data_IF_413989874986
#
_entry.id   IF_413989874986
#
_cell.length_a   1.000
_cell.length_b   1.000
_cell.length_c   1.000
_cell.angle_alpha   90.00
_cell.angle_beta   90.00
_cell.angle_gamma   90.00
#
_symmetry.space_group_name_H-M   'P 1'
#
loop_
_entity.id
_entity.type
_entity.pdbx_description
1 polymer ?
#
# COMPACT_ATOMS: atom_id res chain seq x y z
N UNK A 1 5.28 -48.08 -18.29
CA UNK A 1 4.52 -48.56 -20.03
C UNK A 1 3.91 -47.46 -20.36
N UNK A 2 3.96 -46.85 -21.27
CA UNK A 2 3.40 -46.94 -22.73
C UNK A 2 1.95 -45.81 -21.56
N UNK A 3 1.29 -44.73 -22.75
CA UNK A 3 1.18 -44.04 -23.99
C UNK A 3 0.51 -42.59 -23.86
N UNK A 4 0.72 -41.55 -24.42
CA UNK A 4 -0.13 -41.22 -25.11
C UNK A 4 -1.45 -40.19 -24.49
N UNK A 5 -1.90 -38.83 -24.82
CA UNK A 5 -1.69 -38.36 -26.23
C UNK A 5 -1.08 -36.77 -25.88
N UNK A 6 -0.85 -35.87 -26.50
CA UNK A 6 -0.76 -34.72 -27.03
C UNK A 6 -1.93 -34.29 -27.46
N UNK A 7 -2.16 -33.09 -27.35
CA UNK A 7 -3.31 -32.43 -28.51
C UNK A 7 -3.05 -31.03 -27.76
N UNK A 8 -2.72 -30.23 -29.45
CA UNK A 8 -2.08 -29.13 -29.03
C UNK A 8 -2.99 -27.83 -29.96
N UNK A 9 -4.07 -27.34 -28.99
CA UNK A 9 -4.49 -26.00 -29.62
C UNK A 9 -3.96 -24.87 -30.19
N UNK A 10 -3.71 -24.83 -31.43
CA UNK A 10 -3.40 -23.26 -31.85
C UNK A 10 -4.44 -22.50 -31.94
N UNK A 11 -4.52 -21.55 -31.10
CA UNK A 11 -5.47 -20.86 -32.30
C UNK A 11 -4.60 -19.31 -31.36
N UNK A 12 -4.07 -18.72 -32.12
CA UNK A 12 -3.89 -17.11 -33.38
C UNK A 12 -4.08 -16.12 -32.06
N UNK A 13 -2.22 -15.70 -31.72
CA UNK A 13 -1.81 -14.36 -31.73
C UNK A 13 -2.38 -13.36 -32.79
N UNK A 14 -3.69 -12.49 -31.60
CA UNK A 14 -3.43 -11.44 -33.31
C UNK A 14 -2.97 -9.96 -32.87
N UNK A 15 -1.73 -9.45 -32.90
CA UNK A 15 -1.73 -8.49 -32.84
C UNK A 15 -1.87 -7.27 -33.49
N UNK A 16 -3.11 -6.64 -32.71
CA UNK A 16 -3.44 -5.30 -33.49
C UNK A 16 -2.45 -3.94 -32.64
N UNK A 17 -1.57 -3.53 -33.52
CA UNK A 17 -0.74 -2.37 -33.66
C UNK A 17 -1.55 -1.39 -33.97
N UNK A 18 -1.83 -0.23 -33.15
CA UNK A 18 -2.46 0.99 -34.06
C UNK A 18 -1.52 2.41 -32.88
N UNK A 19 -0.72 2.62 -34.18
CA UNK A 19 0.36 3.95 -33.26
C UNK A 19 -0.57 4.71 -33.74
N UNK A 20 -0.78 6.00 -32.65
CA UNK A 20 -1.24 7.12 -33.19
C UNK A 20 -0.43 8.13 -33.30
N UNK A 21 -0.50 8.94 -34.44
CA UNK A 21 0.73 9.73 -34.32
C UNK A 21 0.45 10.95 -33.54
N UNK A 22 1.45 11.92 -33.03
CA UNK A 22 1.45 13.25 -32.83
C UNK A 22 0.96 14.28 -34.07
N UNK A 23 0.17 15.16 -33.65
CA UNK A 23 0.49 16.44 -34.31
C UNK A 23 0.21 17.47 -33.39
N UNK A 24 1.42 18.39 -33.50
CA UNK A 24 1.52 19.33 -32.52
C UNK A 24 0.98 20.74 -33.13
N UNK A 25 0.80 21.64 -32.76
CA UNK A 25 0.49 22.99 -32.62
C UNK A 25 -0.41 23.64 -33.36
N UNK A 26 -1.48 24.23 -32.89
CA UNK A 26 -1.42 25.97 -33.23
C UNK A 26 -1.73 26.53 -32.01
N UNK A 27 -1.62 27.34 -31.30
CA UNK A 27 -1.79 29.03 -30.87
C UNK A 27 -3.06 29.43 -31.00
N UNK A 28 -3.43 30.04 -29.73
CA UNK A 28 -3.86 31.33 -29.44
C UNK A 28 -4.73 31.45 -28.12
N UNK A 29 -3.95 32.13 -27.53
CA UNK A 29 -3.71 33.43 -26.53
C UNK A 29 -4.22 33.68 -26.10
N UNK A 30 -4.64 33.78 -24.48
CA UNK A 30 -5.27 34.45 -23.57
C UNK A 30 -6.48 34.19 -22.81
N UNK A 31 -6.13 33.88 -21.63
CA UNK A 31 -6.84 35.20 -20.49
C UNK A 31 -6.09 34.76 -19.30
N UNK A 32 -5.28 35.94 -18.68
CA UNK A 32 -4.25 35.97 -17.65
C UNK A 32 -5.45 36.37 -16.34
N UNK A 33 -5.55 35.35 -15.62
CA UNK A 33 -5.78 35.51 -14.24
C UNK A 33 -4.76 35.12 -12.85
N UNK A 34 -4.53 36.32 -12.77
CA UNK A 34 -3.40 36.28 -11.61
C UNK A 34 -4.25 36.07 -10.27
N UNK A 35 -3.92 34.50 -9.72
CA UNK A 35 -4.53 33.71 -8.87
C UNK A 35 -3.50 33.99 -8.13
N UNK A 36 -3.31 35.13 -7.37
CA UNK A 36 -2.07 35.08 -5.85
C UNK A 36 -2.26 34.20 -4.84
N UNK A 37 -1.37 33.19 -4.48
CA UNK A 37 -0.08 32.79 -3.94
C UNK A 37 -1.44 32.21 -2.92
N UNK A 38 -1.60 30.59 -3.03
CA UNK A 38 -1.37 30.14 -1.54
C UNK A 38 -0.74 28.64 -1.61
N UNK A 39 0.57 28.67 -1.70
CA UNK A 39 1.13 27.75 -1.60
C UNK A 39 0.65 26.99 0.12
N UNK A 40 -0.22 26.40 0.12
CA UNK A 40 -0.34 25.60 1.87
C UNK A 40 1.09 24.97 1.78
N UNK A 41 2.11 25.96 2.81
CA UNK A 41 2.85 25.50 3.63
C UNK A 41 2.41 23.93 4.70
N UNK A 42 2.54 23.14 3.38
CA UNK A 42 2.90 21.32 4.62
C UNK A 42 3.50 21.81 6.34
N UNK A 43 2.60 22.89 6.71
CA UNK A 43 3.59 23.11 8.12
C UNK A 43 3.29 22.46 9.17
N UNK A 44 3.65 21.01 9.85
CA UNK A 44 3.87 20.29 11.10
C UNK A 44 2.45 19.84 11.02
N UNK A 45 2.16 18.32 10.62
CA UNK A 45 0.84 17.45 11.31
C UNK A 45 1.10 15.96 10.43
N UNK A 46 2.59 15.94 9.93
CA UNK A 46 2.29 14.61 9.69
C UNK A 46 2.60 13.77 10.50
N UNK A 47 1.09 12.73 10.47
CA UNK A 47 1.19 11.46 11.50
C UNK A 47 2.18 10.93 11.22
N UNK A 48 3.21 10.54 11.62
CA UNK A 48 4.43 9.39 11.50
C UNK A 48 3.65 8.39 11.16
N UNK A 49 3.81 7.98 9.28
CA UNK A 49 3.19 6.95 8.47
C UNK A 49 3.23 5.46 9.52
N UNK A 50 3.01 4.37 9.66
CA UNK A 50 2.66 3.66 10.58
C UNK A 50 4.20 2.89 10.09
N UNK A 51 4.31 2.75 8.66
CA UNK A 51 5.52 2.45 8.28
C UNK A 51 7.05 2.78 8.98
N UNK A 52 6.86 4.51 9.17
CA UNK A 52 8.60 4.39 9.27
C UNK A 52 8.41 4.35 10.21
N UNK A 53 7.70 4.54 11.76
CA UNK A 53 7.66 4.55 13.07
C UNK A 53 8.19 3.03 13.38
N UNK A 54 7.45 1.97 12.63
CA UNK A 54 8.29 0.50 13.03
C UNK A 54 9.85 0.24 12.49
N UNK A 55 9.93 0.58 11.65
CA UNK A 55 11.37 0.92 11.41
C UNK A 55 12.45 1.85 12.13
N UNK A 56 12.31 2.98 12.80
CA UNK A 56 12.82 3.80 13.81
C UNK A 56 12.99 2.56 15.39
N UNK A 57 11.81 1.96 15.31
CA UNK A 57 12.33 1.03 16.45
C UNK A 57 12.91 -0.15 16.36
N UNK A 58 12.88 -0.78 15.05
CA UNK A 58 13.51 -1.81 14.97
C UNK A 58 15.30 -1.61 14.91
N UNK A 59 15.78 0.33 14.11
CA UNK A 59 16.68 0.51 14.21
C UNK A 59 17.35 0.76 15.74
N UNK A 60 16.70 0.76 16.59
CA UNK A 60 16.93 0.73 18.26
C UNK A 60 17.29 -0.40 18.93
N UNK A 61 16.93 -1.66 18.39
CA UNK A 61 16.76 -2.74 19.12
C UNK A 61 18.42 -3.62 19.03
N UNK A 62 19.36 -2.62 18.46
CA UNK A 62 20.75 -2.77 18.24
C UNK A 62 20.80 -4.41 17.35
N UNK A 63 20.16 -4.36 16.44
CA UNK A 63 19.96 -6.33 16.25
C UNK A 63 21.43 -6.47 15.79
N UNK A 64 21.60 -7.91 15.69
CA UNK A 64 23.19 -8.70 15.44
C UNK A 64 22.35 -8.95 13.92
N UNK A 65 23.87 -9.70 13.04
CA UNK A 65 23.12 -9.76 12.15
C UNK A 65 22.42 -10.65 11.28
N UNK A 66 22.79 -11.72 12.36
CA UNK A 66 21.24 -13.04 12.22
C UNK A 66 19.96 -12.77 12.30
N UNK A 67 19.90 -11.70 13.02
CA UNK A 67 18.52 -11.46 13.67
C UNK A 67 17.78 -10.30 12.18
N UNK A 68 18.71 -9.24 12.04
CA UNK A 68 18.45 -8.77 10.61
C UNK A 68 17.77 -9.14 9.26
N UNK A 69 19.03 -10.66 8.91
CA UNK A 69 18.72 -10.92 7.64
C UNK A 69 17.50 -11.93 7.98
N UNK A 70 17.12 -12.13 8.93
CA UNK A 70 15.55 -12.78 9.43
C UNK A 70 14.70 -11.95 9.13
N UNK A 71 14.47 -10.74 9.99
CA UNK A 71 13.88 -9.89 10.04
C UNK A 71 13.74 -9.17 8.69
N UNK A 72 14.63 -8.79 7.84
CA UNK A 72 14.92 -8.56 6.21
C UNK A 72 13.69 -9.67 5.56
N UNK A 73 13.81 -11.10 5.85
CA UNK A 73 13.42 -12.01 5.02
C UNK A 73 12.11 -11.98 5.21
N UNK A 74 11.34 -11.67 6.73
CA UNK A 74 9.95 -11.98 6.92
C UNK A 74 9.45 -10.50 6.49
N UNK A 75 10.20 -9.12 6.37
CA UNK A 75 9.74 -8.00 6.06
C UNK A 75 9.61 -8.22 3.85
N UNK A 76 10.11 -8.80 3.53
CA UNK A 76 10.06 -9.15 2.26
C UNK A 76 9.17 -9.99 1.74
N UNK A 77 8.68 -11.31 2.24
CA UNK A 77 7.47 -12.29 2.13
C UNK A 77 6.14 -11.40 2.29
N UNK A 78 6.19 -10.39 2.99
CA UNK A 78 5.38 -9.78 3.88
C UNK A 78 5.03 -8.68 2.40
N UNK A 79 5.79 -7.97 2.01
CA UNK A 79 5.80 -7.29 1.19
C UNK A 79 5.15 -7.34 -0.51
N UNK A 80 6.27 -9.20 -0.33
CA UNK A 80 5.63 -9.88 -1.49
C UNK A 80 3.79 -10.46 -1.34
N UNK A 81 3.69 -11.03 -0.67
CA UNK A 81 2.13 -11.23 -0.35
C UNK A 81 1.37 -10.46 -0.17
N UNK A 82 1.60 -9.12 0.16
CA UNK A 82 0.47 -7.90 0.00
C UNK A 82 0.49 -7.21 -1.48
N UNK A 83 1.34 -7.19 -2.20
CA UNK A 83 1.71 -6.93 -3.85
C UNK A 83 0.35 -6.75 -4.07
N UNK A 84 -0.56 -7.84 -4.18
CA UNK A 84 -1.36 -8.08 -5.17
C UNK A 84 -3.31 -7.25 -4.17
N UNK A 85 -2.72 -7.46 -3.13
CA UNK A 85 -3.91 -6.58 -1.91
C UNK A 85 -3.60 -5.26 -2.55
N UNK A 86 -2.39 -4.59 -2.37
CA UNK A 86 -2.28 -3.27 -2.64
C UNK A 86 -2.54 -3.00 -4.13
N UNK A 87 -2.44 -3.44 -4.85
CA UNK A 87 -3.50 -3.23 -6.78
C UNK A 87 -4.93 -3.39 -6.44
N UNK A 88 -5.34 -4.22 -5.88
CA UNK A 88 -6.49 -4.20 -5.63
C UNK A 88 -7.08 -3.33 -5.17
N UNK A 89 -6.75 -2.39 -3.89
CA UNK A 89 -6.64 -1.15 -3.24
C UNK A 89 -6.67 -0.46 -3.76
N UNK A 90 -5.77 -0.38 -4.32
CA UNK A 90 -5.38 0.74 -6.10
C UNK A 90 -6.81 0.81 -6.99
N UNK A 91 -7.36 -0.17 -7.20
CA UNK A 91 -8.36 -0.41 -8.29
C UNK A 91 -9.68 -0.11 -7.73
N UNK A 92 -9.92 -0.18 -6.22
CA UNK A 92 -10.74 0.06 -5.54
C UNK A 92 -11.04 1.50 -5.35
N UNK A 93 -10.13 1.93 -5.39
CA UNK A 93 -9.53 3.61 -5.16
C UNK A 93 -9.67 4.40 -6.45
N UNK A 94 -10.03 3.98 -7.14
CA UNK A 94 -10.27 4.79 -8.96
C UNK A 94 -11.43 4.32 -9.01
N UNK A 95 -12.21 3.40 -8.95
CA UNK A 95 -13.69 2.63 -9.12
C UNK A 95 -14.47 3.58 -8.01
N UNK A 96 -13.87 4.24 -6.54
CA UNK A 96 -14.73 5.05 -6.39
C UNK A 96 -14.36 6.39 -6.79
N UNK A 97 -13.41 6.75 -6.82
CA UNK A 97 -13.22 7.92 -7.75
C UNK A 97 -14.34 7.92 -9.16
N UNK A 98 -14.38 7.28 -9.79
CA UNK A 98 -15.36 7.55 -11.03
C UNK A 98 -16.64 7.26 -10.65
N UNK A 99 -17.13 7.25 -9.60
CA UNK A 99 -18.39 7.39 -9.23
C UNK A 99 -18.57 8.21 -8.45
N UNK A 100 -17.98 9.11 -7.96
CA UNK A 100 -17.96 10.26 -7.36
C UNK A 100 -18.01 11.34 -8.40
N UNK A 101 -17.26 10.82 -9.31
CA UNK A 101 -17.38 11.73 -10.89
C UNK A 101 -18.67 11.90 -11.81
N UNK A 102 -19.49 10.78 -11.41
CA UNK A 102 -20.40 10.09 -12.24
C UNK A 102 -21.96 11.29 -12.20
N UNK A 103 -22.57 11.34 -12.86
CA UNK A 103 -24.10 12.13 -13.14
C UNK A 103 -24.59 12.05 -11.85
N UNK A 104 -24.38 10.14 -11.52
CA UNK A 104 -25.36 10.03 -10.22
C UNK A 104 -24.45 8.92 -9.42
N UNK A 105 -24.95 8.91 -8.30
CA UNK A 105 -24.21 7.71 -7.38
C UNK A 105 -25.26 6.59 -7.67
N UNK A 106 -24.18 5.54 -8.13
CA UNK A 106 -24.72 4.03 -7.73
C UNK A 106 -24.56 3.44 -6.47
N UNK A 107 -25.50 3.91 -5.53
CA UNK A 107 -25.61 3.25 -4.27
C UNK A 107 -24.81 2.01 -3.66
N UNK A 108 -25.49 0.64 -4.76
CA UNK A 108 -25.20 -0.47 -5.19
C UNK A 108 -23.52 -1.06 -5.15
N UNK A 109 -22.68 -0.26 -6.02
CA UNK A 109 -22.23 -0.05 -6.80
C UNK A 109 -20.70 0.13 -5.10
N UNK A 110 -21.12 1.52 -4.94
CA UNK A 110 -20.21 2.13 -3.69
C UNK A 110 -20.12 1.03 -2.55
N UNK A 111 -21.63 0.36 -2.29
CA UNK A 111 -21.67 -0.45 -1.49
C UNK A 111 -20.70 -1.76 -1.62
N UNK A 112 -20.88 -2.25 -2.46
CA UNK A 112 -19.82 -3.35 -2.98
C UNK A 112 -18.97 -3.07 -3.06
N UNK A 113 -17.98 -1.94 -3.36
CA UNK A 113 -16.49 -1.74 -3.07
C UNK A 113 -16.22 -1.25 -1.52
N UNK A 114 -17.12 -1.05 -0.83
CA UNK A 114 -16.96 -0.63 0.55
C UNK A 114 -16.54 -1.89 1.32
N UNK A 115 -17.78 -2.55 1.02
CA UNK A 115 -17.25 -4.17 1.38
C UNK A 115 -16.26 -4.94 0.97
N UNK A 116 -15.50 -5.05 -0.36
CA UNK A 116 -14.47 -5.42 -0.81
C UNK A 116 -13.20 -4.87 -0.11
N UNK A 117 -13.07 -3.15 -0.14
CA UNK A 117 -12.29 -2.46 0.74
C UNK A 117 -12.32 -3.12 2.13
N UNK A 118 -13.44 -2.87 2.63
CA UNK A 118 -13.18 -3.80 4.44
C UNK A 118 -12.85 -5.07 4.05
N UNK A 119 -12.83 -5.94 3.96
CA UNK A 119 -12.28 -7.64 3.34
C UNK A 119 -10.85 -7.23 3.50
N UNK A 120 -10.50 -6.67 2.46
CA UNK A 120 -9.02 -6.73 2.13
C UNK A 120 -8.22 -5.47 3.05
N UNK A 121 -8.47 -4.34 3.68
CA UNK A 121 -7.73 -3.78 4.93
C UNK A 121 -7.96 -4.62 6.08
N UNK A 122 -8.88 -5.83 6.28
CA UNK A 122 -8.86 -7.16 7.15
C UNK A 122 -7.38 -8.21 6.97
N UNK A 123 -7.35 -8.42 5.64
CA UNK A 123 -6.46 -9.19 5.40
C UNK A 123 -5.05 -9.11 5.54
N UNK A 124 -5.05 -7.28 5.09
CA UNK A 124 -3.53 -6.57 4.89
C UNK A 124 -3.66 -6.80 6.66
N UNK A 125 -4.30 -6.57 7.28
CA UNK A 125 -4.01 -5.98 8.92
C UNK A 125 -3.65 -7.27 9.74
N UNK A 126 -3.91 -8.18 9.10
CA UNK A 126 -4.14 -9.79 10.04
C UNK A 126 -2.22 -10.05 9.50
N UNK A 127 -2.70 -9.91 7.78
CA UNK A 127 -0.99 -10.24 7.43
C UNK A 127 0.31 -9.28 8.22
N UNK A 128 0.03 -8.03 8.54
CA UNK A 128 0.99 -6.69 9.35
C UNK A 128 0.90 -7.65 10.71
N UNK A 129 0.04 -7.83 11.70
CA UNK A 129 0.10 -8.87 12.99
C UNK A 129 0.75 -9.58 12.85
N UNK A 130 1.05 -10.72 11.86
CA UNK A 130 1.06 -11.61 11.97
C UNK A 130 3.15 -12.02 11.38
N UNK A 131 3.51 -10.89 10.74
CA UNK A 131 4.85 -10.56 10.43
C UNK A 131 5.31 -9.74 11.73
N UNK A 132 4.36 -8.87 12.20
CA UNK A 132 4.97 -8.45 13.38
C UNK A 132 5.62 -9.28 14.55
N UNK A 133 4.64 -10.11 15.16
CA UNK A 133 4.80 -11.17 15.90
C UNK A 133 5.84 -12.34 15.49
N UNK A 134 5.93 -12.44 13.75
CA UNK A 134 7.14 -13.15 13.69
C UNK A 134 8.55 -12.66 13.60
N UNK A 135 8.64 -11.06 13.57
CA UNK A 135 9.63 -10.18 14.08
C UNK A 135 9.69 -10.41 15.69
N UNK A 136 9.02 -9.99 16.14
CA UNK A 136 9.21 -10.34 17.95
C UNK A 136 9.66 -11.68 18.33
N UNK A 137 9.42 -12.28 17.96
CA UNK A 137 10.22 -13.96 17.92
C UNK A 137 11.54 -14.02 17.87
N UNK A 138 12.19 -12.84 16.97
CA UNK A 138 13.37 -12.89 16.56
C UNK A 138 14.25 -12.46 17.76
N UNK A 139 13.41 -11.73 18.32
CA UNK A 139 13.91 -10.81 19.19
C UNK A 139 14.88 -11.50 20.67
N UNK A 140 15.90 -11.39 21.19
CA UNK A 140 16.26 -11.91 22.65
C UNK A 140 15.17 -11.08 23.73
N UNK A 141 15.67 -11.93 25.19
CA UNK A 141 14.79 -11.33 26.14
C UNK A 141 14.72 -9.81 26.42
N UNK A 142 15.90 -9.08 26.26
CA UNK A 142 16.55 -7.91 26.51
C UNK A 142 15.47 -6.73 25.56
N UNK A 143 15.61 -6.82 24.03
CA UNK A 143 15.24 -6.53 22.97
C UNK A 143 13.70 -6.82 22.86
N UNK A 144 12.97 -8.38 23.49
CA UNK A 144 11.70 -7.82 23.83
C UNK A 144 11.11 -7.03 24.90
N UNK A 145 11.98 -6.79 25.76
CA UNK A 145 11.39 -5.74 26.99
C UNK A 145 11.86 -4.50 26.49
N UNK A 146 12.50 -4.23 25.61
CA UNK A 146 13.05 -2.71 24.87
C UNK A 146 11.32 -2.64 24.12
N UNK A 147 11.85 -3.47 23.20
CA UNK A 147 10.70 -3.52 21.83
C UNK A 147 8.66 -3.44 23.08
N UNK A 148 8.50 -4.20 24.01
CA UNK A 148 6.95 -3.76 24.28
C UNK A 148 7.05 -2.05 25.10
N UNK A 149 8.11 -1.75 25.89
CA UNK A 149 8.46 -0.14 26.14
C UNK A 149 7.88 0.30 25.54
N UNK A 150 8.73 0.37 24.01
CA UNK A 150 8.51 1.40 23.12
C UNK A 150 7.03 0.92 22.67
N UNK A 151 6.06 -0.16 22.48
CA UNK A 151 4.93 0.13 21.90
C UNK A 151 3.84 0.56 23.11
N UNK A 152 4.30 0.79 24.31
CA UNK A 152 3.43 1.38 25.33
C UNK A 152 3.75 2.92 25.12
N UNK A 153 5.06 3.44 24.81
CA UNK A 153 4.80 4.71 25.09
C UNK A 153 4.22 5.18 23.30
N UNK A 154 4.46 4.22 22.54
CA UNK A 154 3.80 4.70 21.23
C UNK A 154 2.16 4.87 21.25
N UNK A 155 1.83 3.51 22.08
CA UNK A 155 0.38 3.76 22.56
C UNK A 155 -0.29 4.77 23.47
N UNK A 156 0.50 5.25 24.54
CA UNK A 156 0.27 6.76 25.02
C UNK A 156 0.46 7.79 24.47
N UNK A 157 1.92 8.07 23.46
CA UNK A 157 1.70 9.45 22.67
C UNK A 157 0.23 9.24 21.25
N UNK A 158 0.04 8.00 20.54
CA UNK A 158 -1.44 7.62 20.62
C UNK A 158 -2.35 8.76 20.63
N UNK A 159 -2.55 8.34 22.24
CA UNK A 159 -3.53 8.32 22.70
C UNK A 159 -3.69 10.06 23.23
N UNK A 160 -2.51 10.12 23.65
CA UNK A 160 -2.34 11.84 23.62
C UNK A 160 -2.20 12.94 22.75
N UNK A 161 -1.70 12.71 21.34
CA UNK A 161 -1.69 13.58 20.01
C UNK A 161 -3.63 13.23 19.77
N UNK A 162 -3.94 14.39 19.98
CA UNK A 162 -5.20 15.03 19.73
C UNK A 162 -4.77 15.60 18.06
N UNK A 163 -5.13 14.76 17.17
CA UNK A 163 -5.40 15.38 15.62
C UNK A 163 -6.33 16.17 15.67
#
# INVERSE_FOLDING_TARGET
MKKISLVAIVLSFALGQTAFAAAANDDSTSTQTTSTTSSMASDKGACPCPSKRMQEMMDSLNLDASQQAKIKTIKDQLKQSQQSNWEQMKSIRSQIHDLVTADSMDNSKLDSLINQKKELLGQMMKAKITAKQQIYSVLNADQKSQFKQMMKQWEEKRMNHKC
#
